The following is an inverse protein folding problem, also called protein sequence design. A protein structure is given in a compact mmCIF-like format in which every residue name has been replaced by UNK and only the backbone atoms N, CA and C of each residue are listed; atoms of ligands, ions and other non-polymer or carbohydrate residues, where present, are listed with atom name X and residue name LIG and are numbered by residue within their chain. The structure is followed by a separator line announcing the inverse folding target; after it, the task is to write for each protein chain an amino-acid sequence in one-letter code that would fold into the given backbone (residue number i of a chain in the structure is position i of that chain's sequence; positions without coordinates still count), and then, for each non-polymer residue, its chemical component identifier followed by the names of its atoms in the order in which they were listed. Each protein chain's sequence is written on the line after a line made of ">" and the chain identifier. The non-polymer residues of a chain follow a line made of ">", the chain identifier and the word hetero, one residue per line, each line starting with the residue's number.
data_IF_466041672963
#
_entry.id   IF_466041672963
#
_cell.length_a   1.000
_cell.length_b   1.000
_cell.length_c   1.000
_cell.angle_alpha   90.00
_cell.angle_beta   90.00
_cell.angle_gamma   90.00
#
_symmetry.space_group_name_H-M   'P 1'
#
loop_
_entity.id
_entity.type
_entity.pdbx_description
1 polymer ?
#
# COMPACT_ATOMS: atom_id res chain seq x y z
N UNK A 1 -11.02 -2.46 13.97
CA UNK A 1 -10.67 -2.58 13.05
C UNK A 1 -11.41 -2.51 11.38
N UNK A 2 -10.30 -1.26 10.60
CA UNK A 2 -11.05 -1.33 9.63
C UNK A 2 -11.46 -2.65 8.26
N UNK A 3 -12.61 -2.61 7.97
CA UNK A 3 -12.66 -3.55 7.25
C UNK A 3 -12.52 -3.33 5.49
N UNK A 4 -12.34 -4.13 4.69
CA UNK A 4 -11.91 -3.68 3.56
C UNK A 4 -13.11 -2.79 2.87
N UNK A 5 -14.29 -3.02 2.85
CA UNK A 5 -15.25 -1.95 2.05
C UNK A 5 -15.28 -0.88 3.36
N UNK A 6 -15.27 -0.37 4.49
CA UNK A 6 -14.80 0.52 5.03
C UNK A 6 -13.71 0.98 4.42
N UNK A 7 -12.82 0.60 3.94
CA UNK A 7 -11.10 1.54 3.88
C UNK A 7 -11.67 1.88 2.00
N UNK A 8 -12.62 1.59 0.99
CA UNK A 8 -13.06 2.08 -0.12
C UNK A 8 -13.43 3.57 0.22
N UNK A 9 -14.22 3.70 1.35
CA UNK A 9 -14.49 4.85 1.44
C UNK A 9 -14.13 5.95 1.91
N UNK A 10 -12.75 5.95 2.36
CA UNK A 10 -11.26 6.99 2.39
C UNK A 10 -10.95 7.13 1.25
N UNK A 11 -10.69 8.85 1.43
CA UNK A 11 -9.32 9.09 0.48
C UNK A 11 -7.82 8.88 1.64
N UNK A 12 -6.72 9.36 0.93
CA UNK A 12 -5.31 9.19 1.42
C UNK A 12 -5.76 10.26 2.83
N UNK A 13 -6.02 11.25 3.05
CA UNK A 13 -6.26 11.93 4.09
C UNK A 13 -6.76 11.71 4.72
N UNK A 14 -8.12 11.18 4.66
CA UNK A 14 -9.06 10.51 5.71
C UNK A 14 -8.47 9.15 6.32
N UNK A 15 -7.67 8.38 5.89
CA UNK A 15 -7.07 7.36 6.05
C UNK A 15 -6.01 8.00 7.21
N UNK A 16 -5.28 8.65 6.69
CA UNK A 16 -3.88 9.41 7.75
C UNK A 16 -4.74 10.14 9.20
N UNK A 17 -5.77 10.92 8.45
CA UNK A 17 -6.81 11.45 9.90
C UNK A 17 -7.04 9.91 11.17
N UNK A 18 -8.04 9.06 10.59
CA UNK A 18 -8.11 7.55 11.04
C UNK A 18 -6.56 7.54 12.25
N UNK A 19 -5.60 7.36 11.39
CA UNK A 19 -4.51 6.90 11.83
C UNK A 19 -3.75 7.63 12.85
N UNK A 20 -4.14 9.02 12.78
CA UNK A 20 -3.68 9.87 13.60
C UNK A 20 -4.11 10.35 15.01
N UNK A 21 -5.80 10.17 14.69
CA UNK A 21 -6.91 10.26 15.77
C UNK A 21 -6.56 8.72 16.90
N UNK A 22 -5.71 7.53 16.53
CA UNK A 22 -5.31 6.12 16.76
C UNK A 22 -7.81 5.44 16.92
N UNK A 23 -7.89 5.90 15.67
CA UNK A 23 -9.02 5.21 15.61
C UNK A 23 -8.92 3.96 14.76
N UNK A 24 -7.90 3.29 14.19
CA UNK A 24 -7.12 2.99 13.31
C UNK A 24 -5.86 2.60 13.36
N UNK A 25 -5.20 2.02 13.75
CA UNK A 25 -3.53 1.58 13.56
C UNK A 25 -3.08 1.48 11.82
N UNK A 26 -1.78 1.75 11.33
CA UNK A 26 -1.27 2.00 10.08
C UNK A 26 -1.14 0.35 9.82
N UNK A 27 -1.01 -0.62 10.82
CA UNK A 27 -1.02 -2.13 10.11
C UNK A 27 -2.51 -2.23 9.63
N UNK A 28 -3.36 -2.02 10.33
CA UNK A 28 -4.74 -1.99 9.79
C UNK A 28 -4.97 -2.00 8.31
N UNK A 29 -4.56 -0.19 8.36
CA UNK A 29 -4.78 0.03 6.93
C UNK A 29 -4.30 -0.51 5.68
N UNK A 30 -2.60 -1.00 6.29
CA UNK A 30 -2.03 -1.26 5.31
C UNK A 30 -2.30 -3.16 4.63
N UNK A 31 -3.08 -3.73 6.32
CA UNK A 31 -3.65 -5.37 5.84
C UNK A 31 -4.86 -5.17 5.04
N UNK A 32 -5.91 -3.96 5.12
CA UNK A 32 -7.07 -3.48 4.79
C UNK A 32 -6.54 -3.40 3.23
N UNK A 33 -5.32 -2.75 3.03
CA UNK A 33 -5.36 -2.76 1.78
C UNK A 33 -5.08 -3.82 0.53
N UNK A 34 -3.91 -4.79 1.71
CA UNK A 34 -3.19 -5.74 0.84
C UNK A 34 -4.47 -6.88 0.63
N UNK A 35 -5.42 -6.57 1.69
CA UNK A 35 -6.74 -7.70 1.42
C UNK A 35 -7.16 -7.30 0.23
N UNK A 36 -7.41 -6.16 0.21
CA UNK A 36 -8.15 -5.24 -1.41
C UNK A 36 -7.19 -5.95 -2.71
N UNK A 37 -6.07 -5.86 -2.55
CA UNK A 37 -5.05 -5.95 -3.79
C UNK A 37 -5.33 -7.72 -4.00
N UNK A 38 -5.38 -8.37 -2.83
CA UNK A 38 -5.71 -10.19 -3.32
C UNK A 38 -6.82 -10.08 -3.62
N UNK A 39 -8.02 -9.33 -3.70
CA UNK A 39 -9.08 -9.91 -3.51
C UNK A 39 -9.68 -9.52 -5.36
N UNK A 40 -8.79 -8.36 -5.74
CA UNK A 40 -8.77 -8.10 -7.38
C UNK A 40 -8.09 -8.19 -8.11
N UNK A 41 -6.47 -8.32 -7.71
CA UNK A 41 -5.45 -8.75 -8.71
C UNK A 41 -5.97 -9.79 -9.53
N UNK A 42 -6.50 -10.78 -9.23
CA UNK A 42 -6.68 -11.64 -10.20
C UNK A 42 -7.63 -11.86 -11.20
N UNK A 43 -8.06 -10.64 -11.59
CA UNK A 43 -9.37 -10.06 -12.41
C UNK A 43 -8.48 -9.07 -13.13
N UNK A 44 -7.63 -8.16 -12.72
CA UNK A 44 -7.18 -6.71 -13.31
C UNK A 44 -5.56 -6.77 -13.63
N UNK A 45 -5.09 -7.91 -12.66
CA UNK A 45 -3.75 -7.91 -12.91
C UNK A 45 -2.87 -6.44 -13.03
N UNK A 46 -3.47 -5.59 -12.23
CA UNK A 46 -2.59 -4.50 -12.16
C UNK A 46 -1.40 -4.27 -11.66
N UNK A 47 -1.31 -5.32 -10.49
CA UNK A 47 0.01 -5.61 -9.23
C UNK A 47 0.73 -6.45 -9.53
N UNK A 48 1.87 -5.92 -10.02
CA UNK A 48 2.71 -7.11 -10.74
C UNK A 48 4.10 -7.80 -10.04
N UNK A 49 3.97 -7.11 -9.00
CA UNK A 49 5.50 -7.18 -8.00
C UNK A 49 4.50 -6.55 -6.54
N UNK A 50 4.90 -7.70 -5.29
CA UNK A 50 4.61 -7.40 -3.98
C UNK A 50 5.08 -6.83 -2.93
N UNK A 51 5.24 -5.59 -2.33
CA UNK A 51 5.92 -5.32 -1.75
C UNK A 51 5.67 -5.77 -0.44
N UNK A 52 4.34 -6.46 0.32
CA UNK A 52 3.63 -6.78 1.50
C UNK A 52 4.55 -7.21 2.47
N UNK A 53 5.71 -7.39 2.57
CA UNK A 53 6.32 -7.73 3.88
C UNK A 53 7.23 -6.71 4.39
N UNK A 54 7.32 -6.09 3.17
CA UNK A 54 8.59 -5.37 3.32
C UNK A 54 7.66 -3.72 3.99
N UNK A 55 6.43 -3.82 3.17
CA UNK A 55 5.33 -2.75 4.09
C UNK A 55 5.05 -2.89 5.56
N UNK A 56 4.62 -4.36 6.06
CA UNK A 56 4.62 -4.62 7.58
C UNK A 56 5.68 -4.70 8.33
N UNK A 57 7.12 -4.72 7.74
CA UNK A 57 7.65 -4.28 8.34
C UNK A 57 8.49 -2.91 8.63
N UNK A 58 7.96 -2.26 7.35
CA UNK A 58 8.27 -1.05 7.73
C UNK A 58 7.30 0.02 8.60
N UNK A 59 6.50 -0.86 9.13
CA UNK A 59 4.77 -0.10 9.89
C UNK A 59 5.41 -0.80 11.24
N UNK A 60 5.80 -1.79 11.04
CA UNK A 60 6.38 -2.25 12.78
C UNK A 60 7.54 -1.56 13.54
N UNK A 61 8.48 -1.05 12.29
CA UNK A 61 10.12 -0.23 12.84
C UNK A 61 9.29 1.30 13.46
N UNK A 62 7.98 1.81 12.87
CA UNK A 62 7.48 2.61 13.38
C UNK A 62 7.88 4.35 11.98
N UNK A 63 6.78 5.17 11.49
CA UNK A 63 7.06 5.89 10.65
C UNK A 63 7.46 7.18 10.50
N UNK A 64 8.01 7.25 10.05
CA UNK A 64 8.23 9.08 9.86
C UNK A 64 6.69 9.96 9.85
N UNK A 65 6.80 10.97 11.12
CA UNK A 65 5.98 11.72 11.17
C UNK A 65 5.36 12.90 9.86
N UNK A 66 4.51 12.82 9.46
CA UNK A 66 4.01 13.44 8.12
C UNK A 66 2.58 13.51 8.07
N UNK A 67 2.47 14.37 6.71
CA UNK A 67 0.83 14.19 7.27
C UNK A 67 -0.17 12.97 6.06
N UNK A 68 0.48 12.01 5.87
CA UNK A 68 -0.05 10.87 5.25
C UNK A 68 1.04 10.04 5.79
N UNK A 69 1.54 9.72 6.90
CA UNK A 69 2.37 8.91 7.57
C UNK A 69 0.81 7.75 8.12
N UNK A 70 1.59 6.26 7.29
CA UNK A 70 0.79 5.37 7.82
C UNK A 70 0.07 5.03 6.24
N UNK A 71 -0.25 5.72 5.25
CA UNK A 71 -1.36 5.66 4.07
C UNK A 71 -0.58 4.49 3.35
N UNK A 72 -1.24 3.23 2.98
CA UNK A 72 -0.81 2.45 1.82
C UNK A 72 -0.60 3.26 0.23
N UNK A 73 -0.24 3.18 -0.36
CA UNK A 73 0.26 3.24 -1.72
C UNK A 73 1.14 2.69 -2.86
N UNK A 74 0.55 2.45 -4.01
CA UNK A 74 1.39 1.98 -5.57
C UNK A 74 2.17 2.21 -6.12
N UNK A 75 3.44 2.13 -6.12
CA UNK A 75 4.59 2.65 -6.76
C UNK A 75 4.11 2.16 -8.46
N UNK A 76 4.33 2.85 -9.49
CA UNK A 76 4.11 2.47 -10.64
C UNK A 76 5.21 2.44 -11.15
N UNK A 77 5.59 0.99 -12.17
CA UNK A 77 6.22 0.69 -13.00
C UNK A 77 6.64 1.24 -14.14
N UNK A 78 6.71 2.36 -13.68
CA UNK A 78 7.09 2.98 -15.04
C UNK A 78 8.38 4.51 -14.58
N UNK A 79 8.94 4.52 -15.19
CA UNK A 79 9.99 6.14 -14.35
C UNK A 79 10.27 5.79 -13.19
N UNK A 80 9.91 4.30 -12.36
CA UNK A 80 10.20 4.73 -10.98
C UNK A 80 10.92 3.37 -10.64
N UNK A 81 12.17 3.73 -9.92
CA UNK A 81 12.83 2.84 -9.11
C UNK A 81 13.11 2.62 -7.75
N UNK A 82 13.15 1.21 -7.29
CA UNK A 82 13.07 0.96 -5.98
C UNK A 82 14.30 0.09 -5.90
N UNK A 83 15.31 0.62 -5.12
CA UNK A 83 16.67 -0.76 -4.43
C UNK A 83 15.96 -2.46 -4.20
N UNK A 84 16.44 -3.17 -4.90
CA UNK A 84 16.01 -4.79 -5.16
C UNK A 84 15.44 -5.35 -5.70
N UNK A 85 13.88 -3.96 -6.20
CA UNK A 85 12.59 -4.24 -7.20
C UNK A 85 13.06 -4.39 -8.30
N UNK A 86 12.75 -5.26 -9.47
CA UNK A 86 13.02 -5.13 -10.72
C UNK A 86 11.77 -3.95 -11.42
N UNK A 87 12.30 -3.52 -12.17
CA UNK A 87 11.75 -2.15 -13.13
C UNK A 87 11.81 -2.76 -14.34
N UNK A 88 10.54 -2.76 -14.87
CA UNK A 88 10.34 -3.44 -16.50
C UNK A 88 9.53 -2.63 -17.11
N UNK A 89 9.09 -1.22 -16.70
CA UNK A 89 8.37 -0.66 -17.18
C UNK A 89 7.36 -0.87 -18.25
N UNK A 90 6.35 -1.95 -17.22
CA UNK A 90 5.09 -2.80 -18.00
C UNK A 90 5.44 -3.31 -19.12
N UNK A 91 6.98 -3.88 -19.50
CA UNK A 91 7.06 -4.26 -20.53
C UNK A 91 8.24 -5.35 -20.85
N UNK A 92 8.18 -7.13 -21.05
CA UNK A 92 8.45 -8.29 -21.17
C UNK A 92 10.17 -7.81 -21.54
N UNK A 93 10.24 -7.11 -22.34
CA UNK A 93 11.60 -6.46 -22.71
C UNK A 93 12.17 -5.86 -21.71
N UNK A 94 12.17 -5.70 -20.54
CA UNK A 94 12.84 -5.02 -19.46
C UNK A 94 13.00 -6.12 -18.48
N UNK A 95 12.59 -7.11 -18.50
CA UNK A 95 12.53 -8.27 -17.46
C UNK A 95 13.96 -8.77 -17.32
#
# INVERSE_FOLDING_TARGET
>A
MITVDEYENFDAVGLATLIADKEVSALEVVESAIARIESRNSTLNAVVATLFDDARVAVGRGLPQGPLSGVPYLVKDLNTWIEGVPATNGSRAFR
#
